data_IF_629652397248
#
_entry.id   IF_629652397248
#
_cell.length_a   1.000
_cell.length_b   1.000
_cell.length_c   1.000
_cell.angle_alpha   90.00
_cell.angle_beta   90.00
_cell.angle_gamma   90.00
#
_symmetry.space_group_name_H-M   'P 1'
#
loop_
_entity.id
_entity.type
_entity.pdbx_description
1 polymer ?
#
# COMPACT_ATOMS: atom_id res chain seq x y z
N UNK A 1 -9.74 17.73 -5.12
CA UNK A 1 -8.31 18.21 -5.34
C UNK A 1 -7.71 17.12 -4.18
N UNK A 2 -6.68 17.29 -4.21
CA UNK A 2 -5.70 16.78 -3.84
C UNK A 2 -4.65 17.20 -3.27
N UNK A 3 -3.84 16.99 -1.85
CA UNK A 3 -2.83 17.54 -1.76
C UNK A 3 -1.44 16.09 -1.13
N UNK A 4 -0.39 16.92 -2.12
CA UNK A 4 0.47 15.82 -2.00
C UNK A 4 1.69 16.31 -0.76
N UNK A 5 1.81 15.49 -0.01
CA UNK A 5 3.38 15.31 0.56
C UNK A 5 4.45 15.95 0.43
N UNK A 6 5.10 17.04 0.83
CA UNK A 6 6.76 17.61 0.56
C UNK A 6 7.37 16.45 0.85
N UNK A 7 8.86 16.99 -0.07
CA UNK A 7 10.19 15.91 -0.03
C UNK A 7 10.44 16.29 1.60
N UNK A 8 10.16 16.89 2.14
CA UNK A 8 10.64 17.37 3.78
C UNK A 8 9.21 16.13 4.67
N UNK A 9 8.32 16.19 4.24
CA UNK A 9 6.98 15.36 5.21
C UNK A 9 7.22 14.11 4.95
N UNK A 10 7.69 13.91 3.58
CA UNK A 10 8.10 12.26 2.61
C UNK A 10 9.15 11.82 3.54
N UNK A 11 10.53 12.56 4.17
CA UNK A 11 11.56 12.17 4.84
C UNK A 11 11.38 11.89 6.05
N UNK A 12 10.24 12.76 6.94
CA UNK A 12 10.19 12.10 7.92
C UNK A 12 8.88 11.10 7.89
N UNK A 13 8.11 11.06 7.16
CA UNK A 13 7.35 9.59 6.81
C UNK A 13 8.03 8.11 6.82
N UNK A 14 9.27 8.42 6.02
CA UNK A 14 10.11 7.28 6.18
C UNK A 14 10.96 7.34 7.24
N UNK A 15 11.75 8.15 8.00
CA UNK A 15 11.82 8.22 9.13
C UNK A 15 10.70 7.31 10.29
N UNK A 16 10.16 8.13 10.33
CA UNK A 16 8.63 7.27 11.06
C UNK A 16 8.81 5.56 10.71
N UNK A 17 9.07 5.32 9.76
CA UNK A 17 8.76 3.86 9.68
C UNK A 17 10.09 2.81 10.27
N UNK A 18 11.27 3.50 9.64
CA UNK A 18 12.25 2.89 10.44
C UNK A 18 12.52 3.18 11.83
N UNK A 19 12.05 4.43 12.30
CA UNK A 19 11.96 4.44 14.09
C UNK A 19 11.11 3.71 15.04
N UNK A 20 9.91 3.55 13.86
CA UNK A 20 8.57 2.94 15.06
C UNK A 20 8.20 1.79 15.07
N UNK A 21 9.88 1.08 14.72
CA UNK A 21 9.33 -0.22 15.29
C UNK A 21 10.81 -0.74 16.56
N UNK A 22 10.16 -1.54 17.77
CA UNK A 22 11.26 -1.47 18.71
C UNK A 22 11.46 -2.95 18.39
N UNK A 23 11.69 -3.95 17.45
CA UNK A 23 12.32 -4.86 17.03
C UNK A 23 13.50 -4.66 16.42
N UNK A 24 14.34 -5.07 17.02
CA UNK A 24 16.03 -4.87 16.62
C UNK A 24 15.95 -5.62 14.92
N UNK A 25 15.51 -6.84 15.14
CA UNK A 25 15.91 -7.52 13.62
C UNK A 25 14.67 -6.80 12.68
N UNK A 26 13.35 -6.40 12.87
CA UNK A 26 12.11 -5.70 12.08
C UNK A 26 13.78 -4.14 11.65
N UNK A 27 14.09 -3.62 12.53
CA UNK A 27 14.97 -2.68 11.93
C UNK A 27 16.38 -3.11 11.55
N UNK A 28 16.80 -4.01 11.66
CA UNK A 28 18.05 -4.44 11.06
C UNK A 28 17.49 -5.04 9.40
N UNK A 29 16.28 -5.62 9.03
CA UNK A 29 15.99 -5.93 7.70
C UNK A 29 15.28 -4.85 6.90
N UNK A 30 14.62 -3.75 7.86
CA UNK A 30 14.40 -2.43 6.55
C UNK A 30 15.69 -1.57 6.68
N UNK A 31 16.90 -1.70 7.55
CA UNK A 31 17.85 -1.22 7.12
C UNK A 31 18.55 -1.72 5.64
N UNK A 32 18.66 -3.33 5.86
CA UNK A 32 19.12 -3.78 4.73
C UNK A 32 18.08 -3.80 2.95
N UNK A 33 16.85 -3.78 3.76
CA UNK A 33 16.01 -3.38 2.11
C UNK A 33 14.55 -2.66 2.38
N UNK A 34 15.02 -1.33 2.52
CA UNK A 34 13.89 -0.44 2.86
C UNK A 34 12.89 0.08 2.03
N UNK A 35 11.90 -0.54 2.54
CA UNK A 35 10.41 0.32 1.67
C UNK A 35 10.70 1.32 2.22
N UNK A 36 10.06 2.39 1.03
CA UNK A 36 10.24 3.76 1.23
C UNK A 36 8.98 3.85 0.56
N UNK A 37 8.44 4.97 1.08
CA UNK A 37 7.71 6.00 0.97
C UNK A 37 7.56 6.77 -0.50
N UNK A 38 7.34 6.31 -1.78
CA UNK A 38 7.70 7.41 -2.94
C UNK A 38 6.79 8.46 -3.11
N UNK A 39 5.10 7.80 -2.47
CA UNK A 39 4.55 9.22 -3.09
C UNK A 39 3.63 9.35 -1.73
N UNK A 40 2.87 10.31 -1.38
CA UNK A 40 1.53 10.10 -0.45
C UNK A 40 1.25 11.58 -0.74
N UNK A 41 -0.27 10.95 -0.72
CA UNK A 41 -1.02 12.30 -0.96
C UNK A 41 -2.78 12.20 -0.06
N UNK A 42 -3.24 12.81 0.36
CA UNK A 42 -4.45 12.90 0.86
C UNK A 42 -5.43 13.56 0.19
N UNK A 43 -6.80 13.50 -0.33
CA UNK A 43 -7.71 14.39 -0.60
C UNK A 43 -8.06 15.88 0.31
N UNK A 44 -8.63 16.91 -0.16
CA UNK A 44 -8.81 17.90 0.60
C UNK A 44 -10.20 18.02 1.83
N UNK A 45 -10.81 17.03 1.67
CA UNK A 45 -11.72 16.73 2.58
C UNK A 45 -11.32 15.34 3.50
N UNK A 46 -9.76 14.88 3.33
CA UNK A 46 -9.24 14.24 4.35
C UNK A 46 -10.26 12.85 4.02
N UNK A 47 -11.19 12.71 3.35
CA UNK A 47 -11.53 11.32 2.74
C UNK A 47 -10.79 10.49 2.29
N UNK A 48 -10.17 10.81 1.28
CA UNK A 48 -9.57 9.92 0.60
C UNK A 48 -8.40 9.64 0.66
N UNK A 49 -7.01 8.63 0.58
CA UNK A 49 -5.66 8.82 0.78
C UNK A 49 -5.09 8.25 -0.08
N UNK A 50 -4.06 8.06 -1.13
CA UNK A 50 -3.19 7.54 -1.74
C UNK A 50 -1.72 7.15 -1.32
N UNK A 51 -0.98 6.31 -1.73
CA UNK A 51 0.42 6.49 -1.63
C UNK A 51 0.89 5.09 -2.61
N UNK A 52 2.12 5.87 -2.91
CA UNK A 52 3.05 4.11 -3.21
C UNK A 52 4.63 3.97 -2.72
N UNK A 53 4.36 2.90 -1.91
CA UNK A 53 5.73 2.02 -1.45
C UNK A 53 6.20 1.48 -2.21
N UNK A 54 7.90 1.86 -2.14
CA UNK A 54 8.82 0.75 -3.53
C UNK A 54 9.45 -0.30 -2.33
N UNK A 55 9.50 -1.50 -2.41
CA UNK A 55 10.49 -1.64 -1.56
C UNK A 55 11.30 -3.12 -2.79
N UNK A 56 12.35 -3.23 -2.50
CA UNK A 56 13.35 -3.78 -2.82
C UNK A 56 13.47 -5.45 -2.46
N UNK A 57 13.43 -6.14 -3.14
CA UNK A 57 13.50 -7.53 -2.27
C UNK A 57 14.73 -8.12 -2.81
N UNK A 58 15.80 -7.56 -2.89
CA UNK A 58 17.03 -8.40 -3.08
C UNK A 58 17.00 -8.95 -4.52
N UNK A 59 18.63 -9.48 -4.18
CA UNK A 59 19.15 -10.32 -5.83
C UNK A 59 18.13 -11.47 -5.82
N UNK A 60 17.84 -12.25 -4.57
CA UNK A 60 17.39 -13.61 -4.43
C UNK A 60 15.93 -13.64 -4.16
N UNK A 61 15.07 -12.95 -3.15
CA UNK A 61 13.71 -12.74 -3.48
C UNK A 61 13.37 -11.93 -4.55
N UNK A 62 13.62 -11.12 -4.91
CA UNK A 62 13.34 -10.25 -6.18
C UNK A 62 13.57 -11.63 -7.61
N UNK A 63 14.35 -12.31 -7.70
CA UNK A 63 13.91 -13.25 -8.88
C UNK A 63 13.21 -14.39 -8.54
N UNK A 64 12.43 -14.73 -7.74
CA UNK A 64 11.67 -15.78 -7.28
C UNK A 64 10.54 -15.45 -6.94
N UNK A 65 10.05 -14.22 -6.27
CA UNK A 65 8.70 -13.97 -6.19
C UNK A 65 8.02 -12.84 -6.89
N UNK A 66 6.50 -13.20 -7.15
CA UNK A 66 6.04 -12.76 -8.46
C UNK A 66 5.11 -11.95 -7.53
N UNK A 67 4.28 -10.89 -8.43
CA UNK A 67 3.56 -9.52 -7.68
C UNK A 67 2.35 -10.33 -7.69
N UNK A 68 1.77 -11.21 -7.81
CA UNK A 68 0.65 -12.47 -7.12
C UNK A 68 0.70 -12.95 -5.71
N UNK A 69 2.06 -13.83 -5.72
CA UNK A 69 2.39 -13.87 -4.84
C UNK A 69 2.59 -13.29 -3.40
N UNK A 70 3.15 -12.07 -3.86
CA UNK A 70 2.99 -10.41 -3.17
C UNK A 70 1.79 -10.25 -2.47
N UNK A 71 0.91 -10.08 -3.44
CA UNK A 71 -0.78 -9.92 -3.03
C UNK A 71 -1.06 -10.50 -1.82
N UNK A 72 -0.87 -11.82 -2.32
CA UNK A 72 -1.46 -13.77 -1.31
C UNK A 72 -0.68 -13.18 0.06
N UNK A 73 0.30 -12.77 -0.03
CA UNK A 73 0.87 -13.02 1.92
C UNK A 73 0.47 -11.85 2.42
N UNK A 74 0.29 -10.35 1.49
CA UNK A 74 0.25 -9.05 1.91
C UNK A 74 -1.62 -9.02 2.19
N UNK A 75 -2.39 -10.00 1.13
CA UNK A 75 -3.82 -9.70 1.92
C UNK A 75 -3.93 -10.42 3.26
N UNK A 76 -3.15 -11.42 3.65
CA UNK A 76 -3.31 -12.19 5.09
C UNK A 76 -2.86 -11.09 5.93
N UNK A 77 -1.73 -10.14 5.83
CA UNK A 77 -0.99 -9.63 6.68
C UNK A 77 -1.75 -7.82 7.19
N UNK A 78 -2.50 -7.79 5.99
CA UNK A 78 -3.15 -6.67 6.02
C UNK A 78 -4.25 -6.61 7.15
N UNK A 79 -4.87 -7.96 6.68
CA UNK A 79 -6.19 -7.82 7.97
C UNK A 79 -5.86 -8.60 9.16
N UNK A 80 -4.96 -9.16 9.34
CA UNK A 80 -4.26 -9.37 10.76
C UNK A 80 -3.69 -7.77 11.24
N UNK A 81 -3.15 -6.72 10.65
CA UNK A 81 -2.92 -5.85 11.24
C UNK A 81 -4.27 -4.37 11.71
N UNK A 82 -5.02 -4.86 10.34
CA UNK A 82 -6.30 -3.75 10.88
C UNK A 82 -6.86 -4.70 12.02
N UNK A 83 -7.28 -5.52 12.26
CA UNK A 83 -7.84 -6.07 13.16
C UNK A 83 -7.29 -5.57 14.36
N UNK A 84 -5.92 -5.73 14.30
CA UNK A 84 -4.65 -5.29 15.78
C UNK A 84 -5.33 -3.82 16.03
N UNK A 85 -5.44 -3.06 14.93
CA UNK A 85 -5.58 -1.94 14.91
C UNK A 85 -7.01 -0.93 15.35
N UNK A 86 -7.88 -2.61 15.26
CA UNK A 86 -9.35 -2.08 15.88
C UNK A 86 -10.19 -1.97 15.15
N UNK A 87 -9.61 -2.24 13.76
CA UNK A 87 -10.74 -2.48 12.70
C UNK A 87 -11.91 -3.54 12.79
N UNK A 88 -12.93 -3.74 12.57
CA UNK A 88 -13.98 -4.62 12.59
C UNK A 88 -14.40 -5.29 11.12
N UNK A 89 -15.15 -6.10 11.50
CA UNK A 89 -15.45 -6.43 9.27
C UNK A 89 -14.47 -7.00 9.00
N UNK A 90 -13.14 -7.30 9.18
CA UNK A 90 -12.40 -6.86 8.25
C UNK A 90 -12.41 -8.01 6.95
N UNK A 91 -12.34 -7.51 5.77
CA UNK A 91 -12.10 -8.70 4.38
C UNK A 91 -10.57 -8.60 3.84
N UNK A 92 -9.87 -9.15 3.31
CA UNK A 92 -8.89 -8.55 2.94
C UNK A 92 -8.88 -9.70 1.45
N UNK A 93 -8.71 -9.46 0.28
CA UNK A 93 -8.93 -10.64 -0.69
C UNK A 93 -8.41 -10.09 -1.93
N UNK A 94 -7.06 -11.25 -2.59
CA UNK A 94 -6.38 -11.23 -3.57
C UNK A 94 -7.64 -11.13 -4.79
N UNK A 95 -7.86 -9.94 -5.84
CA UNK A 95 -8.33 -9.89 -6.88
C UNK A 95 -7.28 -8.87 -8.07
N UNK A 96 -8.00 -8.34 -9.17
CA UNK A 96 -6.64 -7.69 -10.69
C UNK A 96 -7.23 -6.46 -10.68
N UNK A 97 -6.42 -5.46 -10.87
CA UNK A 97 -7.03 -3.92 -11.33
C UNK A 97 -6.30 -3.63 -12.62
N UNK A 98 -7.03 -3.00 -13.18
CA UNK A 98 -6.47 -1.94 -14.24
C UNK A 98 -5.56 -1.14 -14.12
N UNK A 99 -4.22 -0.71 -13.76
CA UNK A 99 -3.69 0.28 -13.55
C UNK A 99 -2.58 0.39 -14.26
N UNK A 100 -2.67 2.09 -14.61
CA UNK A 100 -1.37 3.02 -15.17
C UNK A 100 -1.23 2.21 -16.80
N UNK A 101 -2.20 1.68 -17.47
CA UNK A 101 -2.33 1.04 -18.54
C UNK A 101 -2.20 -0.32 -19.05
N UNK A 102 -1.32 -0.68 -17.60
CA UNK A 102 -1.31 -2.35 -17.45
C UNK A 102 -2.58 -2.89 -16.67
N UNK A 103 -3.02 -4.02 -18.04
CA UNK A 103 -4.19 -4.65 -17.53
C UNK A 103 -4.11 -6.22 -16.55
N UNK A 104 -5.00 -6.41 -15.54
CA UNK A 104 -4.90 -7.03 -14.36
C UNK A 104 -3.86 -7.17 -13.76
N UNK A 105 -3.64 -6.08 -13.59
CA UNK A 105 -2.70 -6.32 -12.20
C UNK A 105 -2.38 -6.63 -10.56
N UNK A 106 -1.92 -7.64 -10.21
CA UNK A 106 -2.54 -8.37 -9.26
C UNK A 106 -2.83 -7.44 -8.20
N UNK A 107 -4.29 -7.60 -7.20
CA UNK A 107 -4.15 -6.41 -6.23
C UNK A 107 -4.99 -6.99 -4.86
N UNK A 108 -4.63 -6.48 -3.74
CA UNK A 108 -5.52 -6.94 -2.71
C UNK A 108 -6.78 -5.69 -2.54
N UNK A 109 -8.00 -6.24 -2.51
CA UNK A 109 -9.33 -5.39 -2.31
C UNK A 109 -9.36 -5.32 -0.54
N UNK A 110 -9.35 -4.37 0.18
CA UNK A 110 -10.07 -4.36 1.54
C UNK A 110 -11.20 -3.59 1.82
N UNK A 111 -11.69 -4.54 2.94
CA UNK A 111 -12.99 -3.45 3.35
C UNK A 111 -12.91 -3.71 4.96
N UNK A 112 -13.27 -2.87 5.50
CA UNK A 112 -13.07 -2.67 7.22
C UNK A 112 -14.01 -1.48 7.44
N UNK A 113 -14.27 -1.49 9.08
CA UNK A 113 -15.01 -0.47 9.71
C UNK A 113 -14.51 -0.46 10.84
N UNK A 114 -14.05 0.90 11.19
CA UNK A 114 -13.88 1.46 12.63
C UNK A 114 -14.90 2.58 13.24
N UNK A 115 -15.23 2.57 14.41
CA UNK A 115 -15.90 4.00 15.02
C UNK A 115 -17.24 4.05 14.38
N UNK A 116 -17.56 3.15 13.17
CA UNK A 116 -18.64 3.38 12.32
C UNK A 116 -18.32 4.32 10.61
N UNK A 117 -17.05 3.91 10.75
CA UNK A 117 -16.29 4.68 9.44
C UNK A 117 -15.86 3.43 9.14
N UNK A 118 -16.60 3.48 7.97
CA UNK A 118 -16.20 2.29 6.38
C UNK A 118 -15.04 2.55 5.85
N UNK A 119 -13.50 1.54 6.10
CA UNK A 119 -12.72 1.72 5.14
C UNK A 119 -12.73 0.50 3.98
N UNK A 120 -12.69 1.59 2.65
CA UNK A 120 -12.62 0.59 1.48
C UNK A 120 -10.75 0.74 1.02
N UNK A 121 -10.56 0.10 0.74
CA UNK A 121 -8.60 -0.04 0.32
C UNK A 121 -8.56 -0.89 -1.01
N UNK A 122 -7.67 -0.44 -1.79
CA UNK A 122 -7.12 -1.39 -3.13
C UNK A 122 -5.12 -0.85 -3.08
N UNK A 123 -5.06 -2.09 -2.94
CA UNK A 123 -3.37 -1.70 -2.44
C UNK A 123 -3.22 -3.06 -3.64
N UNK A 124 -2.22 -2.39 -5.08
CA UNK A 124 -2.05 -2.87 -6.40
C UNK A 124 -0.95 -3.04 -6.42
N UNK A 125 -0.11 -4.03 -7.01
CA UNK A 125 1.37 -4.66 -6.57
C UNK A 125 1.63 -4.65 -8.55
N UNK A 126 2.68 -4.01 -8.45
CA UNK A 126 3.62 -4.24 -10.01
C UNK A 126 5.49 -4.49 -9.20
N UNK A 127 5.56 -4.81 -10.64
CA UNK A 127 7.41 -5.54 -10.25
C UNK A 127 8.16 -5.16 -11.70
N UNK A 128 9.12 -4.39 -11.39
CA UNK A 128 10.31 -4.30 -11.99
C UNK A 128 11.69 -4.41 -11.44
N UNK A 129 12.36 -5.63 -12.35
CA UNK A 129 13.60 -6.19 -11.94
C UNK A 129 13.48 -6.61 -10.21
N UNK A 130 14.16 -6.27 -9.37
CA UNK A 130 14.02 -6.78 -7.74
C UNK A 130 13.14 -5.91 -6.49
N UNK A 131 12.32 -4.59 -7.57
CA UNK A 131 11.53 -4.11 -6.81
C UNK A 131 10.47 -4.41 -7.16
N UNK A 132 9.49 -4.05 -5.82
CA UNK A 132 7.71 -4.53 -5.91
C UNK A 132 7.28 -2.79 -5.57
N UNK A 133 6.48 -2.46 -6.34
CA UNK A 133 5.53 -1.04 -5.98
C UNK A 133 4.09 -1.49 -5.67
N UNK A 134 3.58 -0.91 -4.66
CA UNK A 134 2.55 -0.95 -4.25
C UNK A 134 1.92 -0.22 -4.13
N UNK A 135 0.62 0.58 -4.62
CA UNK A 135 0.12 1.19 -5.05
C UNK A 135 -1.29 0.75 -4.21
N UNK A 136 -1.40 2.07 -2.69
CA UNK A 136 -2.64 1.69 -1.86
C UNK A 136 -3.45 3.16 -2.01
N UNK A 137 -4.88 2.69 -2.23
CA UNK A 137 -5.98 3.58 -2.60
C UNK A 137 -6.86 3.11 -1.49
N UNK A 138 -6.97 4.39 -0.97
CA UNK A 138 -7.67 4.45 0.16
C UNK A 138 -8.97 4.95 0.46
N UNK A 139 -10.29 4.84 0.65
CA UNK A 139 -11.63 5.71 0.82
C UNK A 139 -12.30 5.18 2.16
N UNK A 140 -13.03 6.41 3.00
CA UNK A 140 -13.22 6.27 4.07
C UNK A 140 -14.83 5.87 4.65
N UNK A 141 -15.75 6.55 3.44
CA UNK A 141 -17.04 6.81 3.18
C UNK A 141 -17.76 5.98 1.68
N UNK A 142 -17.36 5.96 0.90
CA UNK A 142 -17.82 5.25 -0.27
C UNK A 142 -16.62 3.91 -1.28
N UNK A 143 -16.46 2.91 -1.59
CA UNK A 143 -15.69 2.64 -2.29
C UNK A 143 -15.81 3.38 -3.83
N UNK A 144 -14.86 4.02 -3.88
CA UNK A 144 -14.20 4.88 -5.20
C UNK A 144 -13.05 4.35 -5.20
N UNK A 145 -11.93 3.78 -5.06
CA UNK A 145 -11.05 2.65 -5.20
C UNK A 145 -10.49 2.65 -6.76
N UNK A 146 -11.13 2.35 -7.67
CA UNK A 146 -11.10 2.01 -9.08
C UNK A 146 -10.99 3.32 -9.74
N UNK A 147 -11.98 4.55 -9.23
CA UNK A 147 -12.49 5.61 -9.67
C UNK A 147 -11.25 6.25 -9.09
N UNK A 148 -9.96 5.88 -8.17
CA UNK A 148 -8.59 6.73 -8.03
C UNK A 148 -7.59 5.93 -8.51
N UNK A 149 -7.87 4.35 -8.88
CA UNK A 149 -6.79 3.84 -9.99
C UNK A 149 -6.59 4.83 -11.02
N UNK A 150 -7.53 5.25 -11.47
CA UNK A 150 -8.11 6.02 -13.11
C UNK A 150 -6.74 6.93 -13.00
N UNK A 151 -6.26 7.72 -11.39
CA UNK A 151 -5.51 9.46 -11.58
C UNK A 151 -3.92 9.04 -11.83
N UNK A 152 -3.68 7.61 -12.10
CA UNK A 152 -2.32 6.98 -12.67
C UNK A 152 -2.42 6.76 -14.11
N UNK A 153 -1.53 6.93 -15.00
CA UNK A 153 -1.89 7.22 -16.20
C UNK A 153 -0.25 7.04 -16.78
N UNK A 154 -0.23 6.08 -17.74
CA UNK A 154 1.08 6.24 -18.12
C UNK A 154 1.43 7.08 -19.34
N UNK A 155 3.05 7.57 -19.00
CA UNK A 155 3.54 8.72 -19.61
C UNK A 155 4.06 8.92 -21.10
#
# INVERSE_FOLDING_TARGET
GWVFYTAEQMAELNGALADGTDNADVKAALADDPSIFDMYAVSTDGLMVMNVVIQNLGLVSGAVVSPQEYAEIASAEVADTLTAYGYENVTAQTTAADFAGTESCPAVAVTAERDGTALYEQMIYLKTGNYVYCVTLCSFKEDVTAEMAKLFYAL
#
